data_IF_694113189229
#
_entry.id   IF_694113189229
#
_cell.length_a   1.000
_cell.length_b   1.000
_cell.length_c   1.000
_cell.angle_alpha   90.00
_cell.angle_beta   90.00
_cell.angle_gamma   90.00
#
_symmetry.space_group_name_H-M   'P 1'
#
loop_
_entity.id
_entity.type
_entity.pdbx_description
1 polymer ?
#
# COMPACT_ATOMS: atom_id res chain seq x y z
N UNK A 1 16.60 31.31 -56.49
CA UNK A 1 15.47 30.46 -55.86
C UNK A 1 14.85 29.17 -56.24
N UNK A 2 15.74 28.48 -56.23
CA UNK A 2 15.34 26.76 -56.55
C UNK A 2 16.33 26.09 -56.02
N UNK A 3 16.42 25.77 -54.74
CA UNK A 3 17.39 24.96 -54.44
C UNK A 3 17.01 24.24 -52.40
N UNK A 4 16.01 23.61 -52.10
CA UNK A 4 15.58 23.14 -51.03
C UNK A 4 14.64 22.22 -51.26
N UNK A 5 14.16 21.36 -52.37
CA UNK A 5 13.08 20.28 -52.14
C UNK A 5 13.34 18.91 -52.52
N UNK A 6 14.65 18.83 -51.95
CA UNK A 6 15.66 17.22 -52.34
C UNK A 6 16.27 16.88 -51.40
N UNK A 7 15.32 16.81 -49.97
CA UNK A 7 16.22 16.24 -48.55
C UNK A 7 14.76 15.26 -47.58
N UNK A 8 13.87 14.82 -48.14
CA UNK A 8 13.10 14.39 -47.41
C UNK A 8 12.30 12.87 -48.25
N UNK A 9 13.08 12.19 -48.47
CA UNK A 9 12.96 10.76 -49.05
C UNK A 9 14.54 9.79 -48.67
N UNK A 10 14.30 9.35 -47.43
CA UNK A 10 15.39 8.23 -47.03
C UNK A 10 15.63 8.21 -45.83
N UNK A 11 14.40 8.29 -44.56
CA UNK A 11 14.82 7.69 -43.27
C UNK A 11 14.06 6.63 -43.17
N UNK A 12 14.46 5.28 -43.39
CA UNK A 12 14.00 4.02 -43.29
C UNK A 12 13.79 3.56 -41.83
N UNK A 13 12.83 4.00 -41.19
CA UNK A 13 12.54 3.66 -39.97
C UNK A 13 12.97 2.17 -39.83
N UNK A 14 13.90 2.25 -38.72
CA UNK A 14 14.75 0.80 -37.76
C UNK A 14 13.42 0.28 -37.53
N UNK A 15 13.59 -0.95 -38.22
CA UNK A 15 12.51 -1.87 -37.83
C UNK A 15 13.30 -2.72 -36.78
N UNK A 16 12.86 -2.70 -35.54
CA UNK A 16 13.77 -3.22 -34.58
C UNK A 16 13.64 -2.15 -33.38
N UNK A 17 13.15 -1.12 -33.32
CA UNK A 17 13.29 -0.25 -31.98
C UNK A 17 12.84 -0.77 -30.42
N UNK A 18 13.11 -1.38 -29.48
CA UNK A 18 13.17 -2.24 -28.52
C UNK A 18 11.88 -1.52 -28.02
N UNK A 19 10.78 -2.07 -27.89
CA UNK A 19 9.64 -1.50 -27.02
C UNK A 19 10.20 -0.95 -25.98
N UNK A 20 10.82 -0.10 -25.53
CA UNK A 20 11.00 0.59 -24.12
C UNK A 20 10.01 0.86 -23.63
N UNK A 21 8.93 -0.20 -22.59
CA UNK A 21 8.02 -0.39 -21.65
C UNK A 21 8.52 0.58 -20.46
N UNK A 22 8.17 2.25 -20.75
CA UNK A 22 8.42 3.23 -19.51
C UNK A 22 8.97 2.61 -18.60
N UNK A 23 9.76 2.22 -18.08
CA UNK A 23 10.42 2.11 -16.52
C UNK A 23 10.09 3.28 -15.69
N UNK A 24 9.93 4.34 -16.38
CA UNK A 24 9.36 5.68 -16.02
C UNK A 24 8.10 6.20 -14.77
N UNK A 25 7.31 5.04 -14.62
CA UNK A 25 5.73 4.34 -13.68
C UNK A 25 7.08 4.48 -12.44
N UNK A 26 7.72 4.58 -12.24
CA UNK A 26 8.68 3.82 -10.79
C UNK A 26 9.36 5.13 -10.44
N UNK A 27 9.21 6.52 -11.06
CA UNK A 27 10.10 7.40 -10.75
C UNK A 27 9.40 8.27 -9.65
N UNK A 28 10.38 8.58 -8.72
CA UNK A 28 10.02 9.19 -7.50
C UNK A 28 9.09 10.53 -8.16
N UNK A 29 9.33 11.13 -9.00
CA UNK A 29 9.46 12.49 -9.51
C UNK A 29 7.63 12.50 -10.02
N UNK A 30 7.21 11.46 -10.49
CA UNK A 30 5.93 11.24 -10.75
C UNK A 30 5.08 11.20 -10.01
N UNK A 31 5.49 10.95 -8.53
CA UNK A 31 4.93 11.08 -7.33
C UNK A 31 4.34 12.77 -7.09
N UNK A 32 5.80 13.24 -7.02
CA UNK A 32 6.11 14.95 -6.96
C UNK A 32 5.42 15.81 -6.92
N UNK A 33 4.84 15.27 -9.08
CA UNK A 33 4.66 16.10 -9.79
C UNK A 33 2.86 15.88 -9.67
N UNK A 34 2.54 14.92 -9.47
CA UNK A 34 0.73 14.41 -9.53
C UNK A 34 0.40 15.61 -7.99
N UNK A 35 -1.20 15.97 -9.02
CA UNK A 35 -1.68 17.14 -8.10
C UNK A 35 -1.95 16.43 -6.60
N UNK A 36 -2.02 16.87 -5.73
CA UNK A 36 -2.58 16.62 -4.55
C UNK A 36 -3.59 15.95 -4.24
N UNK A 37 -4.86 16.46 -4.76
CA UNK A 37 -5.97 16.08 -5.50
C UNK A 37 -6.25 14.55 -5.79
N UNK A 38 -5.58 14.93 -7.29
CA UNK A 38 -5.42 13.05 -7.37
C UNK A 38 -4.41 12.19 -6.85
N UNK A 39 -3.41 12.66 -5.98
CA UNK A 39 -2.99 11.59 -4.59
C UNK A 39 -4.15 11.16 -3.78
N UNK A 40 -4.74 12.31 -3.20
CA UNK A 40 -5.97 12.15 -1.73
C UNK A 40 -6.84 10.99 -2.48
N UNK A 41 -7.42 11.49 -3.86
CA UNK A 41 -8.24 10.53 -4.41
C UNK A 41 -7.69 8.70 -4.58
N UNK A 42 -6.60 9.02 -5.52
CA UNK A 42 -6.07 7.39 -5.69
C UNK A 42 -5.88 7.05 -3.66
N UNK A 43 -5.82 7.52 -2.46
CA UNK A 43 -5.41 7.36 -1.17
C UNK A 43 -6.85 6.36 -0.79
N UNK A 44 -8.02 7.52 -0.99
CA UNK A 44 -9.09 7.18 -0.82
C UNK A 44 -9.84 5.85 -1.55
N UNK A 45 -9.85 6.28 -3.05
CA UNK A 45 -10.05 4.90 -2.89
C UNK A 45 -9.16 3.49 -3.31
N UNK A 46 -7.76 3.56 -2.95
CA UNK A 46 -7.27 1.96 -2.00
C UNK A 46 -7.52 1.89 -1.08
N UNK A 47 -7.94 2.80 0.13
CA UNK A 47 -8.46 2.51 1.57
C UNK A 47 -9.34 2.27 1.12
N UNK A 48 -10.51 2.24 0.72
CA UNK A 48 -12.20 1.96 0.42
C UNK A 48 -11.91 0.92 -0.01
N UNK A 49 -11.71 0.86 -1.32
CA UNK A 49 -11.36 -0.62 -2.01
C UNK A 49 -11.18 -1.89 -1.18
N UNK A 50 -9.91 -1.61 -0.90
CA UNK A 50 -8.79 -3.28 -0.07
C UNK A 50 -9.77 -3.25 1.47
N UNK A 51 -10.12 -2.14 1.68
CA UNK A 51 -10.54 -1.99 3.65
C UNK A 51 -11.71 -2.97 3.26
N UNK A 52 -12.91 -2.40 1.99
CA UNK A 52 -13.62 -2.83 2.06
C UNK A 52 -13.62 -4.50 1.34
N UNK A 53 -12.92 -4.65 0.64
CA UNK A 53 -12.61 -6.42 0.24
C UNK A 53 -12.26 -6.72 1.38
N UNK A 54 -11.78 -6.57 2.32
CA UNK A 54 -11.44 -7.18 4.32
C UNK A 54 -12.45 -7.39 4.34
N UNK A 55 -13.54 -6.48 4.48
CA UNK A 55 -14.60 -6.20 5.00
C UNK A 55 -15.81 -7.08 4.85
N UNK A 56 -15.51 -7.35 3.41
CA UNK A 56 -16.79 -8.08 2.83
C UNK A 56 -16.29 -9.82 2.76
N UNK A 57 -14.99 -9.87 2.69
CA UNK A 57 -14.03 -11.33 2.27
C UNK A 57 -13.97 -11.79 3.70
N UNK A 58 -14.09 -10.64 5.08
CA UNK A 58 -13.35 -11.38 6.83
C UNK A 58 -14.15 -10.59 7.64
N UNK A 59 -15.15 -9.61 7.15
CA UNK A 59 -15.67 -9.47 8.74
C UNK A 59 -15.55 -9.80 9.63
N UNK A 60 -15.86 -10.78 9.99
CA UNK A 60 -16.36 -11.67 11.35
C UNK A 60 -14.62 -11.52 12.03
N UNK A 61 -13.52 -11.74 10.84
CA UNK A 61 -12.32 -11.96 11.50
C UNK A 61 -11.73 -10.44 11.77
N UNK A 62 -12.19 -9.19 11.14
CA UNK A 62 -11.87 -7.72 11.93
C UNK A 62 -12.57 -7.20 12.94
N UNK A 63 -13.51 -8.49 13.52
CA UNK A 63 -13.96 -7.62 14.72
C UNK A 63 -12.98 -8.29 15.93
N UNK A 64 -12.39 -9.44 15.67
CA UNK A 64 -11.55 -9.79 16.83
C UNK A 64 -10.06 -9.25 16.41
N UNK A 65 -9.71 -8.49 15.42
CA UNK A 65 -8.99 -7.75 15.13
C UNK A 65 -8.85 -6.24 15.92
N UNK A 66 -10.42 -5.63 15.98
CA UNK A 66 -10.50 -4.46 16.42
C UNK A 66 -10.22 -4.70 17.74
N UNK A 67 -10.81 -5.84 18.59
CA UNK A 67 -10.54 -5.67 19.76
C UNK A 67 -9.16 -5.48 20.11
N UNK A 68 -8.15 -6.91 19.45
CA UNK A 68 -6.94 -6.91 19.66
C UNK A 68 -6.39 -5.28 19.62
N UNK A 69 -6.15 -4.79 18.44
CA UNK A 69 -5.65 -3.35 18.44
C UNK A 69 -6.68 -2.43 19.32
N UNK A 70 -7.66 -2.19 19.52
CA UNK A 70 -7.90 -1.68 21.07
C UNK A 70 -7.59 -1.38 22.40
N UNK A 71 -6.88 -2.79 22.30
CA UNK A 71 -6.52 -2.94 23.76
C UNK A 71 -5.16 -2.38 24.00
N UNK A 72 -4.39 -1.95 23.23
CA UNK A 72 -3.02 -1.55 23.14
C UNK A 72 -2.50 -0.69 21.91
N UNK A 73 -3.10 0.60 21.66
CA UNK A 73 -2.95 1.25 20.17
C UNK A 73 -1.38 1.67 19.87
N UNK A 74 -0.79 1.70 21.04
CA UNK A 74 0.99 2.45 20.57
C UNK A 74 1.37 0.87 20.43
N UNK A 75 1.20 -0.03 21.07
CA UNK A 75 2.27 -1.61 20.86
C UNK A 75 1.30 -1.87 19.19
N UNK A 76 0.38 -1.85 19.00
CA UNK A 76 -0.55 -1.66 17.55
C UNK A 76 0.34 -1.69 16.96
N UNK A 77 0.21 0.23 16.64
CA UNK A 77 0.95 0.61 15.77
C UNK A 77 2.86 0.16 15.48
N UNK A 78 3.70 -0.30 16.75
CA UNK A 78 4.76 -0.80 16.46
C UNK A 78 4.22 -2.20 15.52
N UNK A 79 3.71 -2.91 16.24
CA UNK A 79 3.71 -4.19 15.38
C UNK A 79 3.17 -3.83 14.45
N UNK A 80 2.48 -3.08 13.89
CA UNK A 80 2.27 -2.91 11.97
C UNK A 80 3.43 -2.03 11.47
N UNK A 81 4.04 -1.37 11.96
CA UNK A 81 5.49 -0.89 11.14
C UNK A 81 6.36 -1.62 11.16
N UNK A 82 6.60 -2.86 12.17
CA UNK A 82 7.49 -4.26 11.99
C UNK A 82 6.44 -5.07 10.92
N UNK A 83 5.41 -5.10 10.67
CA UNK A 83 5.12 -5.49 9.67
C UNK A 83 5.61 -5.47 8.40
N UNK A 84 5.19 -3.82 8.18
CA UNK A 84 5.50 -3.41 6.74
C UNK A 84 6.80 -3.36 6.85
N UNK A 85 7.47 -3.32 7.74
CA UNK A 85 9.44 -2.88 7.78
C UNK A 85 10.13 -4.91 7.22
N UNK A 86 9.20 -5.47 7.68
CA UNK A 86 9.08 -7.11 7.10
C UNK A 86 8.94 -7.86 5.99
N UNK A 87 8.03 -7.14 5.51
CA UNK A 87 7.58 -7.74 4.15
C UNK A 87 8.62 -6.38 3.10
N UNK A 88 8.70 -5.26 3.40
CA UNK A 88 9.78 -4.80 2.65
C UNK A 88 11.06 -4.91 2.55
N UNK A 89 11.63 -5.60 3.37
CA UNK A 89 12.66 -6.31 3.62
C UNK A 89 12.83 -7.53 3.34
N UNK A 90 11.42 -8.41 3.08
CA UNK A 90 11.93 -9.48 1.97
C UNK A 90 11.84 -9.49 1.01
N UNK A 91 11.22 -8.46 0.60
CA UNK A 91 11.26 -7.85 -1.13
C UNK A 91 12.44 -7.48 -1.60
N UNK A 92 12.81 -6.85 -1.10
CA UNK A 92 14.51 -5.93 -0.65
C UNK A 92 15.38 -7.47 -0.73
N UNK A 93 14.82 -8.32 0.15
CA UNK A 93 16.59 -9.28 0.05
C UNK A 93 16.33 -10.44 -0.87
N UNK A 94 14.93 -10.38 -1.56
CA UNK A 94 14.37 -11.39 -2.75
C UNK A 94 14.49 -10.61 -4.18
N UNK A 95 14.81 -9.37 -4.18
CA UNK A 95 15.28 -8.88 -5.43
C UNK A 95 16.69 -8.57 -5.37
N UNK A 96 17.94 -8.60 -4.22
CA UNK A 96 18.99 -8.89 -4.48
C UNK A 96 19.22 -9.90 -4.84
N UNK A 97 19.00 -11.60 -4.34
CA UNK A 97 19.16 -12.51 -4.54
C UNK A 97 18.88 -13.02 -6.18
N UNK A 98 18.20 -12.83 -6.85
CA UNK A 98 17.31 -12.97 -7.54
C UNK A 98 18.48 -12.20 -9.04
N UNK A 99 18.74 -10.76 -8.37
CA UNK A 99 19.61 -9.98 -9.57
C UNK A 99 20.63 -10.90 -9.16
N UNK A 100 21.33 -11.51 -8.20
CA UNK A 100 22.96 -11.78 -8.61
C UNK A 100 22.83 -13.49 -9.03
N UNK A 101 21.47 -14.07 -9.50
CA UNK A 101 21.31 -15.20 -10.22
C UNK A 101 21.29 -14.85 -11.61
N UNK A 102 21.47 -13.29 -11.93
CA UNK A 102 21.25 -13.24 -13.27
C UNK A 102 20.02 -12.81 -14.08
N UNK A 103 18.76 -12.93 -13.20
CA UNK A 103 17.60 -12.64 -13.36
C UNK A 103 17.27 -11.12 -14.28
N UNK A 104 16.87 -11.09 -15.30
CA UNK A 104 16.41 -9.76 -15.89
C UNK A 104 16.06 -8.55 -15.07
N UNK A 105 16.73 -7.43 -14.65
CA UNK A 105 16.39 -6.60 -14.09
C UNK A 105 14.78 -6.13 -14.61
N UNK A 106 14.40 -5.88 -15.90
CA UNK A 106 13.58 -5.66 -15.75
C UNK A 106 11.91 -6.06 -15.32
N UNK A 107 11.79 -7.63 -15.60
CA UNK A 107 11.22 -8.56 -14.59
C UNK A 107 11.40 -8.83 -13.45
N UNK A 108 12.32 -8.17 -12.61
CA UNK A 108 12.82 -8.47 -11.36
C UNK A 108 11.91 -6.84 -10.74
N UNK A 109 11.92 -6.02 -11.29
CA UNK A 109 11.73 -4.87 -11.45
C UNK A 109 9.98 -4.88 -11.10
N UNK A 110 9.63 -5.18 -12.24
CA UNK A 110 7.81 -5.22 -12.56
C UNK A 110 7.48 -6.19 -11.36
N UNK A 111 7.98 -7.82 -11.21
CA UNK A 111 7.46 -8.54 -10.19
C UNK A 111 8.01 -8.07 -8.79
N UNK A 112 8.75 -7.35 -8.64
CA UNK A 112 8.87 -6.85 -6.97
C UNK A 112 8.23 -5.85 -7.16
N UNK A 113 7.52 -4.87 -7.84
CA UNK A 113 7.10 -3.56 -8.09
C UNK A 113 5.69 -4.24 -7.13
N UNK A 114 5.04 -5.24 -8.06
CA UNK A 114 3.80 -5.89 -7.71
C UNK A 114 3.85 -6.84 -6.32
N UNK A 115 4.82 -7.20 -6.22
CA UNK A 115 4.61 -8.01 -4.89
C UNK A 115 5.05 -6.94 -3.61
N UNK A 116 5.65 -6.01 -3.77
CA UNK A 116 5.53 -4.85 -3.21
C UNK A 116 4.09 -4.10 -2.77
N UNK A 117 3.56 -3.69 -4.08
CA UNK A 117 2.82 -3.12 -3.87
C UNK A 117 1.51 -3.77 -3.09
N UNK A 118 1.40 -4.76 -4.05
CA UNK A 118 0.31 -5.24 -4.10
C UNK A 118 0.23 -5.79 -1.91
N UNK A 119 1.45 -5.77 -1.35
CA UNK A 119 1.47 -6.57 -0.69
C UNK A 119 1.26 -4.90 0.70
N UNK A 120 1.80 -4.27 0.47
CA UNK A 120 1.01 -3.08 1.14
C UNK A 120 0.06 -2.92 0.85
N UNK A 121 -0.73 -2.84 -0.18
CA UNK A 121 -2.04 -2.40 0.05
C UNK A 121 -3.12 -3.11 0.61
N UNK A 122 -2.64 -4.66 0.07
CA UNK A 122 -3.45 -5.80 1.20
C UNK A 122 -3.02 -5.54 2.56
N UNK A 123 -1.62 -4.99 2.91
CA UNK A 123 -2.02 -4.63 4.65
C UNK A 123 -2.51 -3.32 4.80
N UNK A 124 -2.47 -2.70 4.11
CA UNK A 124 -3.29 -1.30 3.85
C UNK A 124 -4.82 -1.74 4.05
N UNK A 125 -4.91 -2.65 3.52
CA UNK A 125 -7.16 -3.15 3.34
C UNK A 125 -7.30 -3.36 5.17
N UNK A 126 -6.46 -4.35 4.95
CA UNK A 126 -6.87 -5.24 6.58
C UNK A 126 -6.51 -3.58 7.74
N UNK A 127 -5.65 -3.09 7.60
CA UNK A 127 -5.32 -2.12 8.68
C UNK A 127 -6.22 -0.67 8.76
N UNK A 128 -6.80 -0.52 7.26
CA UNK A 128 -8.18 0.68 7.13
C UNK A 128 -9.37 -0.17 7.79
N UNK A 129 -9.51 -1.84 7.21
CA UNK A 129 -11.11 -2.08 7.58
C UNK A 129 -10.96 -2.38 9.13
N UNK A 130 -9.75 -2.39 9.84
CA UNK A 130 -10.05 -2.68 11.11
C UNK A 130 -9.64 -1.17 11.92
N UNK A 131 -9.11 -0.12 11.54
CA UNK A 131 -9.54 0.86 11.78
C UNK A 131 -10.91 1.79 11.54
N UNK A 132 -11.07 1.32 10.44
CA UNK A 132 -12.54 1.80 10.23
C UNK A 132 -14.08 1.42 11.29
N UNK A 133 -13.67 -0.38 11.25
CA UNK A 133 -14.45 -0.54 12.23
C UNK A 133 -14.12 -0.30 13.82
N UNK A 134 -13.23 -0.02 14.16
CA UNK A 134 -13.15 0.83 15.46
C UNK A 134 -13.51 1.84 15.36
N UNK A 135 -13.16 2.76 14.23
CA UNK A 135 -14.33 4.14 14.54
C UNK A 135 -15.38 4.49 14.43
N UNK A 136 -16.17 2.75 13.90
CA UNK A 136 -17.57 2.87 13.77
C UNK A 136 -18.07 2.26 14.66
N UNK A 137 -17.16 1.53 15.75
CA UNK A 137 -17.85 1.02 17.38
C UNK A 137 -17.13 2.90 18.30
N UNK A 138 -16.26 3.17 18.16
CA UNK A 138 -16.24 4.22 19.00
C UNK A 138 -17.50 5.62 18.46
N UNK A 139 -17.85 5.65 17.21
CA UNK A 139 -19.18 7.25 17.21
C UNK A 139 -20.20 6.36 17.06
N UNK A 140 -20.40 4.65 17.58
CA UNK A 140 -22.15 4.03 17.66
C UNK A 140 -22.79 4.07 16.19
N UNK A 141 -22.15 4.13 14.95
CA UNK A 141 -22.00 4.17 13.47
C UNK A 141 -23.01 2.83 13.50
N UNK A 142 -23.09 2.15 14.24
CA UNK A 142 -23.66 0.60 13.81
C UNK A 142 -23.15 -0.28 12.40
N UNK A 143 -22.36 0.53 11.82
CA UNK A 143 -21.93 0.13 10.21
C UNK A 143 -20.48 0.02 10.05
N UNK A 144 -19.28 -0.91 10.56
CA UNK A 144 -18.36 -0.60 9.69
C UNK A 144 -18.11 -0.20 8.63
N UNK A 145 -18.39 0.24 7.39
CA UNK A 145 -18.28 0.30 6.17
C UNK A 145 -18.46 1.85 6.49
N UNK A 146 -19.22 2.13 7.23
CA UNK A 146 -19.76 4.26 7.35
C UNK A 146 -18.26 4.18 8.54
N UNK A 147 -17.78 3.57 9.24
CA UNK A 147 -16.43 4.19 9.64
C UNK A 147 -15.27 3.86 8.79
N UNK A 148 -15.29 2.46 7.65
CA UNK A 148 -14.31 2.93 6.90
C UNK A 148 -14.15 3.78 5.49
N UNK A 149 -15.56 4.33 5.33
CA UNK A 149 -15.67 5.34 4.71
C UNK A 149 -14.83 6.88 5.41
N UNK A 150 -15.18 6.78 6.89
CA UNK A 150 -14.82 7.86 7.68
C UNK A 150 -13.10 7.88 7.49
N UNK A 151 -12.49 6.67 8.24
CA UNK A 151 -11.13 6.55 8.23
C UNK A 151 -10.63 6.65 6.95
N UNK A 152 -11.07 6.38 5.63
CA UNK A 152 -10.93 6.64 4.58
C UNK A 152 -10.29 8.44 3.92
N UNK A 153 -11.60 9.02 4.04
CA UNK A 153 -11.89 10.25 3.51
C UNK A 153 -10.27 10.86 4.52
N UNK A 154 -10.51 10.90 6.17
CA UNK A 154 -9.62 10.83 7.22
C UNK A 154 -7.97 11.28 6.23
N UNK A 155 -7.83 10.02 5.77
CA UNK A 155 -6.20 9.75 5.20
C UNK A 155 -6.48 11.06 4.18
N UNK A 156 -7.59 10.81 3.16
CA UNK A 156 -7.46 11.67 2.14
C UNK A 156 -7.16 13.10 2.25
N UNK A 157 -8.29 13.34 3.24
CA UNK A 157 -7.81 14.88 3.48
C UNK A 157 -6.18 15.06 4.07
N UNK A 158 -5.88 13.86 4.54
CA UNK A 158 -4.39 14.40 5.16
C UNK A 158 -3.55 14.12 4.18
N UNK A 159 -3.63 13.24 3.28
CA UNK A 159 -2.66 12.95 2.02
C UNK A 159 -3.19 14.59 1.19
N UNK A 160 -3.99 15.54 0.55
CA UNK A 160 -4.54 16.59 0.67
C UNK A 160 -3.98 17.86 1.01
N UNK A 161 -3.89 17.83 2.16
CA UNK A 161 -3.53 19.18 2.83
C UNK A 161 -2.02 19.52 3.45
N UNK A 162 -1.60 17.97 4.39
CA UNK A 162 -0.16 17.88 4.42
C UNK A 162 0.83 17.60 3.02
N UNK A 163 2.25 18.14 3.73
CA UNK A 163 3.24 17.31 3.03
C UNK A 163 3.59 16.14 2.45
N UNK A 164 3.48 15.45 1.45
CA UNK A 164 3.56 14.72 0.57
C UNK A 164 4.15 13.53 1.79
N UNK A 165 5.24 13.70 2.25
CA UNK A 165 5.75 13.10 3.49
C UNK A 165 4.87 12.29 4.43
N UNK A 166 4.49 13.19 4.67
CA UNK A 166 3.70 13.47 6.37
C UNK A 166 2.00 12.94 6.33
N UNK A 167 1.45 13.22 5.05
CA UNK A 167 0.07 12.65 4.29
C UNK A 167 0.65 10.96 3.99
N UNK A 168 1.24 10.85 3.40
CA UNK A 168 1.86 9.16 3.35
C UNK A 168 2.24 8.97 4.94
N UNK A 169 3.00 9.38 5.58
CA UNK A 169 3.08 8.72 7.12
C UNK A 169 1.46 8.74 7.92
N UNK A 170 0.74 9.55 7.55
CA UNK A 170 -0.45 9.39 8.27
C UNK A 170 -1.29 8.37 7.73
N UNK A 171 -1.24 7.58 6.41
CA UNK A 171 -2.34 7.07 5.81
C UNK A 171 -1.60 5.79 6.60
N UNK A 172 0.11 5.75 5.94
CA UNK A 172 0.71 4.40 6.74
C UNK A 172 0.28 4.00 8.32
N UNK A 173 0.12 5.22 8.84
CA UNK A 173 0.33 5.26 10.21
C UNK A 173 -1.24 4.53 10.81
N UNK A 174 -2.61 5.01 10.21
CA UNK A 174 -3.64 4.37 10.37
C UNK A 174 -3.42 2.67 9.99
N UNK A 175 -3.20 2.63 9.02
CA UNK A 175 -2.84 1.01 8.48
C UNK A 175 -2.34 0.50 9.36
N UNK A 176 -1.02 0.57 10.03
CA UNK A 176 -0.14 0.20 11.15
C UNK A 176 -0.82 -0.03 12.32
N UNK A 177 -1.83 0.93 12.64
CA UNK A 177 -2.40 0.98 13.99
C UNK A 177 -3.77 -0.49 13.80
N UNK A 178 -4.31 -0.05 12.51
CA UNK A 178 -5.25 -1.33 12.62
C UNK A 178 -4.73 -2.75 12.42
N UNK A 179 -3.47 -2.72 11.73
CA UNK A 179 -2.73 -4.54 11.42
C UNK A 179 -2.20 -4.76 12.55
N UNK A 180 -1.34 -3.96 13.15
CA UNK A 180 -0.52 -4.18 14.58
C UNK A 180 -1.16 -5.08 15.65
N UNK A 181 -2.72 -4.81 15.69
CA UNK A 181 -3.51 -6.10 16.93
C UNK A 181 -3.58 -7.45 16.19
N UNK A 182 -3.67 -7.65 15.04
CA UNK A 182 -3.72 -9.06 14.29
C UNK A 182 -2.04 -9.65 14.73
N UNK A 183 -1.40 -8.70 13.72
CA UNK A 183 0.15 -9.43 14.27
C UNK A 183 0.79 -9.87 15.47
N UNK A 184 0.08 -8.96 16.42
CA UNK A 184 0.72 -9.56 17.91
C UNK A 184 0.09 -9.84 18.02
N UNK A 185 -1.26 -10.85 17.87
CA UNK A 185 -2.13 -12.23 18.33
C UNK A 185 -0.80 -13.19 17.72
N UNK A 186 -1.20 -12.86 16.27
CA UNK A 186 -0.08 -14.36 15.91
C UNK A 186 1.28 -14.04 16.46
N UNK A 187 2.16 -13.28 16.66
CA UNK A 187 3.08 -14.01 17.51
C UNK A 187 3.41 -14.32 18.75
N UNK A 188 1.68 -13.78 19.84
CA UNK A 188 2.08 -14.55 20.88
C UNK A 188 0.80 -15.75 20.78
N UNK A 189 0.46 -16.28 19.95
CA UNK A 189 -0.09 -17.03 19.62
C UNK A 189 0.35 -18.40 20.58
N UNK A 190 1.35 -19.12 20.16
CA UNK A 190 2.12 -20.06 20.54
C UNK A 190 2.40 -19.92 22.06
N UNK A 191 2.69 -19.02 22.26
CA UNK A 191 2.75 -18.36 24.03
C UNK A 191 1.79 -19.06 24.68
N UNK A 192 0.12 -19.06 24.27
CA UNK A 192 -0.32 -18.89 25.21
C UNK A 192 -1.05 -20.35 25.38
N UNK A 193 -0.58 -21.59 24.18
CA UNK A 193 -0.85 -22.53 23.78
C UNK A 193 -0.03 -23.34 24.89
N UNK A 194 1.74 -22.79 24.91
CA UNK A 194 2.51 -23.51 25.86
C UNK A 194 1.86 -23.06 27.34
N UNK A 195 1.08 -21.92 27.61
CA UNK A 195 0.94 -21.81 29.12
C UNK A 195 -0.25 -23.06 30.03
N UNK A 196 -0.91 -23.11 28.50
CA UNK A 196 -2.27 -24.14 28.45
C UNK A 196 -2.01 -25.97 28.62
N UNK A 197 -0.88 -25.94 28.50
CA UNK A 197 -0.03 -27.33 28.82
C UNK A 197 0.58 -27.76 29.79
#
# INVERSE_FOLDING_TARGET
MISQVAAVVGAGSPVGAPVQLPLQTLDPAVVTETPATVRAMVAFLASTFFGGFVLYRWGDRVSAAVEASASNLPLSAVYGVFAYGLLSFVVAYAYTQLASLGVGLAALTVAGGAVLGGGLLALGGIGFAVAGSYLADMAALGDPWLGLVGVGLVAAVAVLVLPLLLGVAVWFGIAAVGIGGTVRQWVHADAAERQAQ
#
